data_IF_191713217288
#
_entry.id   IF_191713217288
#
_cell.length_a   1.000
_cell.length_b   1.000
_cell.length_c   1.000
_cell.angle_alpha   90.00
_cell.angle_beta   90.00
_cell.angle_gamma   90.00
#
_symmetry.space_group_name_H-M   'P 1'
#
loop_
_entity.id
_entity.type
_entity.pdbx_description
1 polymer ?
#
# COMPACT_ATOMS: atom_id res chain seq x y z
N UNK A 1 9.13 6.48 -33.44
CA UNK A 1 8.80 5.74 -31.80
C UNK A 1 9.24 6.43 -30.62
N UNK A 2 8.56 6.87 -30.17
CA UNK A 2 8.81 7.24 -28.45
C UNK A 2 8.94 6.46 -27.60
N UNK A 3 10.30 6.02 -26.73
CA UNK A 3 10.47 5.26 -26.67
C UNK A 3 10.64 5.82 -24.67
N UNK A 4 9.38 5.66 -23.98
CA UNK A 4 9.75 6.50 -22.86
C UNK A 4 10.90 6.05 -21.67
N UNK A 5 11.70 6.54 -21.66
CA UNK A 5 12.80 6.32 -20.74
C UNK A 5 12.43 6.17 -19.12
N UNK A 6 12.90 5.57 -18.06
CA UNK A 6 12.56 5.73 -16.98
C UNK A 6 12.75 7.40 -16.23
N UNK A 7 11.41 7.60 -15.72
CA UNK A 7 10.98 8.60 -14.98
C UNK A 7 11.35 8.66 -13.70
N UNK A 8 11.58 10.14 -12.87
CA UNK A 8 11.76 9.90 -11.16
C UNK A 8 10.58 9.77 -11.17
N UNK A 9 9.95 8.98 -9.93
CA UNK A 9 8.45 8.41 -9.12
C UNK A 9 9.50 9.38 -7.85
N UNK A 10 7.71 10.14 -7.40
CA UNK A 10 7.68 11.08 -6.34
C UNK A 10 6.56 10.36 -5.52
N UNK A 11 6.83 10.66 -4.23
CA UNK A 11 6.05 9.96 -3.29
C UNK A 11 5.82 11.27 -2.63
N UNK A 12 4.13 11.50 -2.49
CA UNK A 12 3.78 12.65 -1.57
C UNK A 12 2.88 12.09 -0.53
N UNK A 13 3.32 12.90 0.69
CA UNK A 13 3.05 13.02 1.86
C UNK A 13 1.77 14.00 1.99
N UNK A 14 0.69 13.65 2.15
CA UNK A 14 -0.45 14.81 2.44
C UNK A 14 -0.96 14.54 4.00
N UNK A 15 -1.45 15.60 4.40
CA UNK A 15 -2.24 15.90 5.61
C UNK A 15 -3.34 15.43 5.52
N UNK A 16 -4.34 14.93 6.30
CA UNK A 16 -5.43 14.63 6.47
C UNK A 16 -6.82 15.34 5.72
N UNK A 17 -6.31 16.57 5.60
CA UNK A 17 -7.32 17.25 4.46
C UNK A 17 -6.78 17.46 2.88
N UNK A 18 -5.57 17.23 2.96
CA UNK A 18 -4.66 16.58 1.77
C UNK A 18 -3.68 17.30 1.22
N UNK A 19 -3.30 18.22 1.88
CA UNK A 19 -2.12 19.42 1.88
C UNK A 19 -0.85 18.21 1.36
N UNK A 20 0.03 18.82 0.82
CA UNK A 20 1.18 18.64 0.52
C UNK A 20 2.02 18.94 2.10
N UNK A 21 2.48 17.70 2.38
CA UNK A 21 3.35 17.59 3.64
C UNK A 21 4.80 18.11 3.48
N UNK A 22 4.96 16.74 2.47
CA UNK A 22 6.78 16.34 2.32
C UNK A 22 6.51 15.55 0.91
N UNK A 23 7.52 15.83 -0.06
CA UNK A 23 7.57 14.82 -1.01
C UNK A 23 8.98 14.12 -1.46
N UNK A 24 9.41 13.02 -1.67
CA UNK A 24 10.27 12.50 -1.71
C UNK A 24 10.54 12.25 -3.29
N UNK A 25 11.58 12.17 -3.66
CA UNK A 25 12.14 11.11 -5.28
C UNK A 25 12.46 10.05 -4.72
N UNK A 26 11.98 9.01 -5.46
CA UNK A 26 12.22 7.73 -6.02
C UNK A 26 12.64 7.72 -7.21
N UNK A 27 13.71 6.38 -7.58
CA UNK A 27 14.26 5.79 -8.46
C UNK A 27 12.76 5.00 -9.09
N UNK A 28 12.83 4.95 -10.31
CA UNK A 28 11.70 4.46 -10.95
C UNK A 28 11.49 2.91 -10.66
N UNK A 29 10.15 2.65 -10.43
CA UNK A 29 9.87 1.42 -10.20
C UNK A 29 10.22 1.08 -8.40
N UNK A 30 10.12 1.41 -7.83
CA UNK A 30 10.24 1.13 -6.16
C UNK A 30 8.53 0.99 -6.20
N UNK A 31 8.56 0.04 -5.06
CA UNK A 31 7.66 -0.70 -4.33
C UNK A 31 7.00 0.48 -3.51
N UNK A 32 5.70 0.67 -3.43
CA UNK A 32 5.49 1.38 -1.92
C UNK A 32 5.45 1.15 -0.94
N UNK A 33 5.70 -0.19 -0.56
CA UNK A 33 6.57 -0.63 0.59
C UNK A 33 8.02 -0.46 1.22
N UNK A 34 8.81 -0.07 -0.39
CA UNK A 34 9.98 0.04 -0.34
C UNK A 34 10.26 1.94 0.32
N UNK A 35 9.33 2.56 -0.37
CA UNK A 35 8.59 3.62 0.04
C UNK A 35 8.66 4.22 1.30
N UNK A 36 7.65 3.59 1.69
CA UNK A 36 7.16 3.24 3.27
C UNK A 36 8.35 3.55 4.32
N UNK A 37 9.45 2.30 4.53
CA UNK A 37 10.29 2.46 4.67
C UNK A 37 11.52 3.38 5.30
N UNK A 38 11.93 3.75 3.42
CA UNK A 38 12.06 4.98 3.23
C UNK A 38 11.92 6.44 3.88
N UNK A 39 10.55 6.66 4.28
CA UNK A 39 9.53 7.89 4.32
C UNK A 39 9.74 7.71 5.77
N UNK A 40 9.64 6.90 6.38
CA UNK A 40 9.46 6.76 8.15
C UNK A 40 10.57 7.60 9.12
N UNK A 41 11.34 7.55 8.59
CA UNK A 41 12.69 8.33 9.38
C UNK A 41 12.48 10.07 9.04
N UNK A 42 12.52 10.61 8.23
CA UNK A 42 11.82 11.51 7.67
C UNK A 42 10.76 12.32 8.34
N UNK A 43 9.38 11.23 7.94
CA UNK A 43 8.28 11.42 8.66
C UNK A 43 8.53 11.92 9.99
N UNK A 44 8.97 11.26 10.80
CA UNK A 44 9.52 11.43 12.25
C UNK A 44 10.59 12.83 12.71
N UNK A 45 11.11 12.77 11.86
CA UNK A 45 12.05 14.20 11.88
C UNK A 45 11.21 15.57 11.25
N UNK A 46 9.76 15.17 10.60
CA UNK A 46 9.24 16.55 10.71
C UNK A 46 7.58 16.74 11.46
N UNK A 47 7.42 15.36 11.97
CA UNK A 47 6.30 15.14 12.60
C UNK A 47 6.73 15.29 14.32
N UNK A 48 8.34 15.07 14.57
CA UNK A 48 8.44 15.26 16.07
C UNK A 48 8.96 13.91 16.69
N UNK A 49 9.36 14.10 17.73
CA UNK A 49 9.27 12.29 18.48
C UNK A 49 8.14 12.16 19.32
N UNK A 50 7.52 12.66 19.70
CA UNK A 50 6.47 12.65 20.51
C UNK A 50 5.15 12.76 19.59
N UNK A 51 4.43 13.15 18.96
CA UNK A 51 3.56 13.41 18.69
C UNK A 51 3.24 11.79 17.65
N UNK A 52 1.83 11.60 18.16
CA UNK A 52 1.52 10.70 17.99
C UNK A 52 0.74 10.51 16.55
N UNK A 53 0.96 9.72 15.62
CA UNK A 53 0.75 9.80 13.86
C UNK A 53 0.22 8.38 13.22
N UNK A 54 -0.90 8.76 12.36
CA UNK A 54 -1.43 7.47 11.78
C UNK A 54 -0.80 7.44 10.50
N UNK A 55 -0.40 6.53 9.62
CA UNK A 55 0.36 6.39 8.27
C UNK A 55 -0.64 6.12 7.76
N UNK A 56 -1.37 6.55 6.40
CA UNK A 56 -2.47 5.97 5.57
C UNK A 56 -2.11 5.63 4.20
N UNK A 57 -2.51 4.61 3.54
CA UNK A 57 -2.18 4.33 2.45
C UNK A 57 -2.66 2.98 1.87
N UNK A 58 -2.58 2.82 0.87
CA UNK A 58 -2.99 2.40 -0.81
C UNK A 58 -2.76 0.67 0.02
N UNK A 59 -3.45 -0.25 -0.89
CA UNK A 59 -3.01 -1.51 -1.13
C UNK A 59 -1.51 -1.71 -1.49
N UNK A 60 -0.67 -0.72 -2.46
CA UNK A 60 0.86 -0.77 -3.04
C UNK A 60 1.47 -1.16 -1.64
N UNK A 61 1.30 -0.38 -0.50
CA UNK A 61 1.89 -0.46 0.65
C UNK A 61 1.80 -2.15 1.62
N UNK A 62 1.22 -2.93 1.46
CA UNK A 62 0.45 -3.92 2.00
C UNK A 62 2.04 -4.94 2.10
N UNK A 63 2.34 -4.70 3.52
CA UNK A 63 3.68 -5.81 3.66
C UNK A 63 3.46 -6.23 5.11
N UNK A 64 3.02 -7.09 5.83
CA UNK A 64 2.93 -7.39 7.37
C UNK A 64 4.59 -6.90 7.86
N UNK A 65 5.47 -7.26 6.99
CA UNK A 65 6.75 -6.51 7.81
C UNK A 65 7.07 -5.43 7.81
N UNK A 66 6.42 -4.35 7.15
CA UNK A 66 6.59 -3.14 6.65
C UNK A 66 5.72 -2.56 7.77
N UNK A 67 3.95 -3.08 8.19
CA UNK A 67 3.11 -3.15 9.46
C UNK A 67 4.41 -3.04 11.00
N UNK A 68 4.87 -3.95 11.02
CA UNK A 68 5.56 -4.26 12.28
C UNK A 68 6.57 -2.92 12.45
N UNK A 69 6.90 -2.56 11.19
CA UNK A 69 8.36 -1.58 11.17
C UNK A 69 7.36 -0.05 11.44
N UNK A 70 6.44 0.05 10.91
CA UNK A 70 5.77 1.53 11.24
C UNK A 70 5.24 1.55 12.43
N UNK A 71 4.72 0.36 13.24
CA UNK A 71 4.61 0.47 14.57
C UNK A 71 5.48 0.65 15.60
N UNK A 72 7.17 0.29 15.41
CA UNK A 72 8.29 0.12 15.68
C UNK A 72 8.90 1.42 16.05
N UNK A 73 8.39 1.80 14.50
CA UNK A 73 8.89 3.58 14.43
C UNK A 73 8.24 4.33 14.99
N UNK A 74 6.84 4.37 15.32
CA UNK A 74 6.14 5.17 17.23
C UNK A 74 5.01 5.48 16.11
N UNK A 75 4.63 5.33 14.75
CA UNK A 75 3.36 5.09 14.28
C UNK A 75 2.44 4.27 14.22
N UNK A 76 1.41 4.87 14.09
CA UNK A 76 -0.06 4.15 13.74
C UNK A 76 -0.42 3.72 12.81
N UNK A 77 -0.73 2.97 11.78
CA UNK A 77 -1.04 2.90 10.45
C UNK A 77 -2.79 2.24 10.16
N UNK A 78 -3.03 2.34 8.76
CA UNK A 78 -4.64 2.59 8.18
C UNK A 78 -4.17 2.35 7.16
N UNK A 79 -4.43 0.92 6.61
CA UNK A 79 -4.72 0.45 4.82
C UNK A 79 -5.77 -0.26 4.66
N UNK A 80 -5.87 -0.62 3.52
CA UNK A 80 -6.64 -1.58 2.58
C UNK A 80 -5.88 -3.35 2.87
N UNK A 81 -6.59 -4.20 3.52
CA UNK A 81 -6.30 -5.75 3.50
C UNK A 81 -5.92 -5.71 1.68
N UNK A 82 -4.77 -6.86 1.85
CA UNK A 82 -4.88 -7.32 -0.13
C UNK A 82 -4.62 -9.21 0.57
N UNK A 83 -5.01 -9.81 -0.37
CA UNK A 83 -5.03 -11.07 -0.73
C UNK A 83 -6.64 -11.69 -0.33
N UNK A 84 -6.73 -13.13 0.29
CA UNK A 84 -7.29 -13.56 0.90
C UNK A 84 -8.08 -14.00 2.11
N UNK A 85 -9.23 -12.99 2.31
CA UNK A 85 -9.84 -12.73 3.77
C UNK A 85 -11.01 -13.15 4.15
N UNK A 86 -11.43 -14.14 4.73
CA UNK A 86 -12.87 -14.32 5.68
C UNK A 86 -13.37 -13.43 5.56
N UNK A 87 -14.60 -13.15 4.88
CA UNK A 87 -16.07 -12.42 4.85
C UNK A 87 -16.64 -12.21 5.70
N UNK A 88 -17.11 -10.89 5.90
CA UNK A 88 -18.13 -11.06 7.27
C UNK A 88 -19.37 -11.93 6.77
N UNK A 89 -20.18 -12.13 7.60
CA UNK A 89 -21.24 -12.64 7.56
C UNK A 89 -22.15 -11.36 7.70
N UNK A 90 -23.52 -11.27 7.10
CA UNK A 90 -24.57 -10.14 6.90
C UNK A 90 -24.87 -9.81 8.25
N UNK A 91 -24.99 -10.71 8.96
CA UNK A 91 -25.31 -10.23 10.15
C UNK A 91 -24.35 -9.70 11.38
N UNK A 92 -23.15 -9.76 10.92
CA UNK A 92 -22.16 -9.13 11.72
C UNK A 92 -22.34 -7.96 11.25
N UNK A 93 -22.71 -7.04 10.11
CA UNK A 93 -22.55 -5.95 10.28
C UNK A 93 -23.74 -4.59 11.18
N UNK A 94 -23.55 -3.82 11.15
CA UNK A 94 -23.68 -2.68 11.98
C UNK A 94 -23.65 -1.62 11.43
N UNK A 95 -24.91 -0.94 11.17
CA UNK A 95 -25.03 0.70 10.90
C UNK A 95 -24.45 1.46 11.46
N UNK A 96 -23.21 2.38 11.29
CA UNK A 96 -22.72 3.62 12.29
C UNK A 96 -22.07 4.55 11.76
N UNK A 97 -22.98 6.13 12.24
CA UNK A 97 -22.50 7.40 12.00
C UNK A 97 -21.14 7.29 12.59
N UNK A 98 -20.74 8.50 11.54
CA UNK A 98 -19.40 9.32 12.13
C UNK A 98 -19.64 10.67 11.57
N UNK A 99 -19.73 11.75 13.13
CA UNK A 99 -19.57 13.36 12.33
C UNK A 99 -18.11 13.75 12.14
N UNK A 100 -18.07 14.07 10.91
CA UNK A 100 -16.72 14.79 10.39
C UNK A 100 -16.49 15.83 11.05
N UNK A 101 -15.07 16.67 11.49
CA UNK A 101 -14.94 17.97 11.36
C UNK A 101 -15.63 18.85 10.61
N UNK A 102 -15.61 18.53 9.39
CA UNK A 102 -16.30 19.53 8.57
C UNK A 102 -17.92 19.69 8.70
N UNK A 103 -18.59 19.30 9.86
CA UNK A 103 -19.82 18.97 10.22
C UNK A 103 -20.78 18.01 9.44
N UNK A 104 -20.49 17.19 8.18
CA UNK A 104 -20.80 16.02 8.05
C UNK A 104 -21.10 14.92 8.58
N UNK A 105 -22.19 14.04 8.27
CA UNK A 105 -21.95 12.77 8.68
C UNK A 105 -22.15 11.66 7.82
N UNK A 106 -21.03 10.66 8.38
CA UNK A 106 -21.02 9.41 7.07
C UNK A 106 -21.45 8.27 7.92
N UNK A 107 -22.38 7.46 7.02
CA UNK A 107 -22.92 6.41 7.56
C UNK A 107 -22.59 5.15 7.05
N UNK A 108 -21.94 4.59 7.65
CA UNK A 108 -21.41 3.26 7.15
C UNK A 108 -22.24 1.82 7.65
N UNK A 109 -22.39 0.51 6.85
CA UNK A 109 -22.66 -0.44 7.34
C UNK A 109 -21.17 -1.52 7.71
N UNK A 110 -21.39 -1.78 8.79
CA UNK A 110 -19.24 -1.76 9.40
C UNK A 110 -19.47 -3.28 10.55
N UNK A 111 -18.81 -4.38 9.56
CA UNK A 111 -18.58 -5.38 10.81
C UNK A 111 -16.94 -5.10 11.25
N UNK A 112 -16.39 -5.49 12.52
CA UNK A 112 -15.17 -5.40 13.33
C UNK A 112 -14.73 -6.66 13.70
N UNK A 113 -13.35 -7.09 13.60
CA UNK A 113 -12.70 -8.01 14.54
C UNK A 113 -11.26 -8.25 14.21
N UNK A 114 -10.24 -8.84 15.23
CA UNK A 114 -9.15 -8.75 15.08
C UNK A 114 -8.79 -9.53 14.46
N UNK A 115 -7.57 -9.03 13.89
CA UNK A 115 -7.22 -10.41 12.93
C UNK A 115 -5.29 -10.40 13.07
N UNK A 116 -4.74 -11.50 13.19
CA UNK A 116 -3.25 -12.22 12.57
C UNK A 116 -3.28 -12.31 11.62
N UNK A 117 -2.14 -11.25 11.16
CA UNK A 117 -1.24 -11.67 10.24
C UNK A 117 0.54 -12.43 10.41
N UNK A 118 0.67 -13.57 10.03
CA UNK A 118 2.10 -13.92 9.44
C UNK A 118 3.39 -12.57 9.12
N UNK A 119 4.32 -12.38 10.04
CA UNK A 119 4.73 -11.71 9.80
C UNK A 119 6.30 -12.98 9.47
N UNK A 120 6.64 -12.77 8.12
CA UNK A 120 7.55 -14.16 7.60
C UNK A 120 8.84 -13.31 7.92
N UNK A 121 10.22 -14.06 8.24
CA UNK A 121 11.36 -14.09 8.45
C UNK A 121 12.34 -13.50 7.41
N UNK A 122 12.80 -12.15 8.01
CA UNK A 122 13.62 -11.38 7.14
C UNK A 122 15.19 -11.69 7.30
N UNK A 123 15.73 -12.48 6.05
CA UNK A 123 16.94 -12.75 6.54
C UNK A 123 17.93 -11.76 6.29
N UNK A 124 19.51 -11.74 7.13
CA UNK A 124 20.13 -10.61 6.98
C UNK A 124 20.53 -10.05 6.04
N UNK A 125 21.00 -8.62 6.20
CA UNK A 125 21.30 -8.04 5.22
C UNK A 125 22.49 -7.07 5.16
N UNK A 126 23.38 -6.47 4.74
CA UNK A 126 24.52 -5.41 4.73
C UNK A 126 24.37 -4.94 5.80
N UNK A 127 22.84 -4.21 5.35
CA UNK A 127 22.29 -2.88 6.39
C UNK A 127 21.30 -3.12 7.48
N UNK A 128 20.70 -4.36 7.40
CA UNK A 128 19.88 -4.68 8.31
C UNK A 128 19.76 -6.18 8.99
N UNK A 129 19.39 -6.25 10.25
CA UNK A 129 20.19 -7.57 11.08
C UNK A 129 18.53 -8.60 10.41
N UNK A 130 19.23 -9.74 10.88
CA UNK A 130 17.94 -10.80 10.74
C UNK A 130 16.71 -10.40 11.31
N UNK A 131 15.52 -10.81 10.88
CA UNK A 131 14.11 -10.51 11.49
C UNK A 131 13.69 -12.00 11.77
N UNK A 132 13.22 -13.03 12.87
CA UNK A 132 12.75 -13.89 12.81
C UNK A 132 11.18 -14.21 12.12
N UNK A 133 10.71 -14.48 11.75
CA UNK A 133 9.23 -14.95 11.60
C UNK A 133 8.25 -14.51 12.77
N UNK A 134 7.72 -13.60 12.58
CA UNK A 134 6.78 -13.27 13.83
C UNK A 134 4.79 -13.09 13.66
N UNK A 135 4.33 -12.04 14.53
CA UNK A 135 2.67 -12.52 13.91
C UNK A 135 2.65 -11.00 14.36
N UNK A 136 1.83 -10.09 13.66
CA UNK A 136 0.99 -8.94 13.97
C UNK A 136 -0.65 -8.91 14.31
N UNK A 137 -1.15 -8.52 14.91
CA UNK A 137 -2.56 -8.57 15.70
C UNK A 137 -2.61 -7.12 15.18
N UNK A 138 -3.86 -7.32 14.28
CA UNK A 138 -4.14 -5.61 13.80
C UNK A 138 -5.63 -5.57 14.03
N UNK A 139 -6.59 -4.79 13.99
CA UNK A 139 -8.62 -4.75 14.19
C UNK A 139 -8.41 -4.58 12.43
N UNK A 140 -9.23 -5.28 11.89
CA UNK A 140 -9.85 -5.52 10.39
C UNK A 140 -11.06 -4.77 10.48
N UNK A 141 -11.52 -3.46 10.21
CA UNK A 141 -12.92 -2.99 10.01
C UNK A 141 -13.25 -3.53 8.33
N UNK A 142 -14.38 -4.10 8.43
CA UNK A 142 -15.24 -4.23 7.07
C UNK A 142 -16.06 -3.59 6.87
N UNK A 143 -15.90 -2.65 5.62
CA UNK A 143 -16.84 -1.68 5.38
C UNK A 143 -17.40 -2.49 3.93
N UNK A 144 -19.24 -2.44 4.46
CA UNK A 144 -20.00 -3.32 3.69
C UNK A 144 -21.01 -1.93 2.36
N UNK A 145 -20.70 -2.13 1.22
CA UNK A 145 -21.83 -1.18 0.66
C UNK A 145 -22.85 -1.71 0.09
N UNK A 146 -23.70 -1.26 -0.04
CA UNK A 146 -25.24 -1.60 -0.81
C UNK A 146 -25.25 -2.52 -1.26
N UNK A 147 -24.31 -2.50 -3.08
CA UNK A 147 -24.39 -3.84 -3.53
C UNK A 147 -23.70 -4.70 -3.46
N UNK A 148 -23.49 -4.93 -1.55
CA UNK A 148 -23.03 -5.98 -0.67
C UNK A 148 -21.01 -6.15 -0.97
N UNK A 149 -20.97 -5.24 -1.44
CA UNK A 149 -19.23 -5.41 -1.97
C UNK A 149 -18.32 -4.91 -0.14
N UNK A 150 -17.64 -6.19 0.20
CA UNK A 150 -17.54 -6.09 1.47
C UNK A 150 -15.38 -5.08 1.11
N UNK A 151 -15.37 -4.39 1.78
CA UNK A 151 -13.92 -3.37 1.89
C UNK A 151 -13.27 -3.33 3.01
N UNK A 152 -12.03 -4.16 3.30
CA UNK A 152 -11.87 -4.72 4.57
C UNK A 152 -10.44 -3.47 4.96
N UNK A 153 -10.51 -3.36 5.65
CA UNK A 153 -9.51 -1.99 6.36
C UNK A 153 -8.87 -2.47 7.93
N UNK A 154 -7.28 -2.28 7.53
CA UNK A 154 -6.64 -2.74 8.52
C UNK A 154 -5.78 -1.60 9.27
N UNK A 155 -6.16 -1.74 10.65
CA UNK A 155 -5.27 -0.67 11.76
C UNK A 155 -4.60 -0.92 13.03
N UNK A 156 -3.63 -0.55 13.41
CA UNK A 156 -3.70 -0.86 14.93
C UNK A 156 -3.77 -0.06 16.04
N UNK A 157 -4.91 1.46 15.30
CA UNK A 157 -5.43 2.04 16.16
C UNK A 157 -7.26 1.18 16.98
N UNK A 158 -7.10 0.76 18.38
CA UNK A 158 -7.88 0.33 18.97
C UNK A 158 -9.14 1.84 19.99
N UNK A 159 -8.40 2.95 19.93
CA UNK A 159 -8.75 4.32 20.43
C UNK A 159 -10.25 5.01 19.34
N UNK A 160 -10.03 4.58 17.36
CA UNK A 160 -10.61 4.94 17.14
C UNK A 160 -12.23 3.95 16.93
N UNK A 161 -13.47 4.45 16.57
CA UNK A 161 -14.39 3.63 16.35
C UNK A 161 -14.08 3.04 14.83
N UNK A 162 -15.26 2.22 14.27
CA UNK A 162 -15.21 1.66 12.71
C UNK A 162 -15.30 2.51 11.90
N UNK A 163 -16.43 3.20 12.34
CA UNK A 163 -16.98 4.52 11.38
C UNK A 163 -16.20 5.79 11.19
N UNK A 164 -15.27 5.87 11.95
CA UNK A 164 -14.17 6.95 11.94
C UNK A 164 -12.95 6.55 11.41
N UNK A 165 -12.80 5.05 10.98
CA UNK A 165 -11.52 4.30 10.73
C UNK A 165 -11.64 3.80 9.09
N UNK A 166 -13.24 3.86 8.97
CA UNK A 166 -13.79 3.81 7.15
C UNK A 166 -13.94 4.89 7.11
N UNK A 167 -14.21 6.36 7.95
CA UNK A 167 -13.91 7.50 7.10
C UNK A 167 -12.75 8.14 6.67
N UNK A 168 -12.05 8.23 7.61
CA UNK A 168 -10.23 8.39 7.44
C UNK A 168 -9.69 7.68 6.62
N UNK A 169 -9.78 6.34 6.01
CA UNK A 169 -9.16 5.53 4.75
C UNK A 169 -10.00 5.88 3.52
N UNK A 170 -11.34 6.78 3.90
CA UNK A 170 -11.98 7.29 2.73
C UNK A 170 -11.01 8.89 2.46
N UNK A 171 -10.67 9.09 3.33
CA UNK A 171 -10.39 10.72 3.54
C UNK A 171 -9.34 11.22 2.28
N UNK A 172 -8.41 9.28 2.67
CA UNK A 172 -7.08 10.03 1.81
C UNK A 172 -7.41 10.23 0.14
N UNK A 173 -8.69 9.95 -0.52
CA UNK A 173 -9.30 10.23 -1.70
C UNK A 173 -8.59 11.92 -1.95
N UNK A 174 -8.95 12.88 -0.37
CA UNK A 174 -8.50 14.08 -0.55
C UNK A 174 -7.07 14.62 -1.32
N UNK A 175 -6.50 13.86 -0.76
CA UNK A 175 -4.86 13.91 -1.47
C UNK A 175 -4.51 13.51 -2.78
N UNK A 176 -5.25 12.51 -3.30
CA UNK A 176 -5.40 11.96 -5.18
C UNK A 176 -6.04 13.16 -6.06
N UNK A 177 -7.34 14.15 -5.22
CA UNK A 177 -7.75 14.84 -5.50
C UNK A 177 -6.69 16.34 -5.73
N UNK A 178 -6.33 16.69 -4.55
CA UNK A 178 -4.70 17.51 -4.53
C UNK A 178 -3.94 17.33 -5.66
N UNK A 179 -3.66 16.33 -5.80
CA UNK A 179 -2.25 16.00 -6.60
C UNK A 179 -3.24 16.62 -8.14
N UNK A 180 -4.33 15.72 -8.43
CA UNK A 180 -5.03 15.75 -9.51
C UNK A 180 -5.35 17.64 -9.67
N UNK A 181 -5.58 18.17 -9.13
CA UNK A 181 -6.10 19.58 -9.17
C UNK A 181 -4.26 20.30 -9.26
N UNK A 182 -3.48 19.84 -8.75
CA UNK A 182 -2.26 20.53 -9.07
C UNK A 182 -1.52 20.40 -10.25
N UNK A 183 -2.10 19.10 -11.06
CA UNK A 183 -1.61 18.49 -11.91
C UNK A 183 -2.48 19.17 -13.03
N UNK A 184 -3.51 19.64 -12.80
CA UNK A 184 -4.60 20.51 -13.60
C UNK A 184 -3.66 22.49 -13.76
N UNK A 185 -3.69 22.18 -12.66
CA UNK A 185 -3.45 23.92 -12.21
C UNK A 185 -1.74 24.36 -12.57
N UNK A 186 -1.10 23.59 -12.06
CA UNK A 186 -0.07 23.76 -11.69
C UNK A 186 1.07 22.96 -12.66
N UNK A 187 0.46 22.06 -14.00
CA UNK A 187 1.18 21.20 -14.53
C UNK A 187 2.19 20.52 -13.69
N UNK A 188 2.63 19.63 -12.99
CA UNK A 188 3.04 19.26 -11.61
C UNK A 188 3.79 18.69 -12.61
N UNK A 189 2.96 17.63 -13.70
CA UNK A 189 3.83 16.42 -14.96
C UNK A 189 4.18 16.91 -15.74
N UNK A 190 3.97 18.29 -16.26
CA UNK A 190 4.63 19.32 -17.42
C UNK A 190 6.20 18.39 -17.40
N UNK A 191 7.23 18.52 -18.58
CA UNK A 191 8.17 18.61 -18.55
C UNK A 191 8.42 20.13 -18.76
N UNK A 192 9.63 20.63 -18.09
CA UNK A 192 10.18 21.26 -17.62
C UNK A 192 10.79 22.13 -18.85
N UNK A 193 11.48 21.21 -19.93
CA UNK A 193 12.09 21.24 -21.12
C UNK A 193 11.61 20.76 -22.34
N UNK A 194 11.30 21.08 -23.94
CA UNK A 194 11.36 20.16 -24.90
C UNK A 194 12.77 19.54 -25.49
N UNK A 195 13.75 19.84 -24.78
CA UNK A 195 14.92 19.71 -24.96
C UNK A 195 15.02 18.17 -24.91
N UNK A 196 15.43 17.47 -26.27
CA UNK A 196 16.15 15.97 -25.67
C UNK A 196 17.47 15.57 -25.77
N UNK A 197 17.93 15.05 -25.06
CA UNK A 197 19.08 14.52 -25.07
C UNK A 197 19.50 13.02 -25.52
N UNK A 198 20.67 12.87 -26.48
CA UNK A 198 20.58 11.40 -26.28
C UNK A 198 21.42 10.57 -25.03
N UNK A 199 20.31 9.52 -25.47
CA UNK A 199 20.70 8.46 -24.17
C UNK A 199 21.90 7.84 -24.70
N UNK A 200 22.67 7.12 -23.47
CA UNK A 200 23.88 6.29 -23.64
C UNK A 200 23.35 5.09 -24.32
N UNK A 201 24.03 4.97 -25.85
CA UNK A 201 23.94 4.08 -26.78
C UNK A 201 24.02 2.87 -26.23
N UNK A 202 25.05 2.67 -24.96
CA UNK A 202 25.26 1.20 -24.20
C UNK A 202 24.28 1.10 -23.51
N UNK A 203 23.34 1.58 -23.13
CA UNK A 203 22.13 1.06 -22.44
C UNK A 203 21.07 0.40 -22.48
N UNK A 204 21.15 -1.08 -21.81
CA UNK A 204 20.31 -1.95 -21.95
C UNK A 204 19.08 -1.12 -21.86
N UNK A 205 18.34 -0.98 -22.48
CA UNK A 205 16.53 -1.20 -22.35
C UNK A 205 16.12 -2.55 -22.28
N UNK A 206 14.98 -2.49 -21.21
CA UNK A 206 14.10 -3.97 -21.11
C UNK A 206 13.70 -4.37 -22.51
N UNK A 207 13.94 -5.97 -23.16
CA UNK A 207 12.93 -6.09 -23.82
C UNK A 207 11.56 -6.66 -23.30
N UNK A 208 10.47 -6.18 -23.31
CA UNK A 208 9.47 -6.76 -23.44
C UNK A 208 8.80 -7.86 -23.85
N UNK A 209 9.38 -8.40 -25.54
CA UNK A 209 9.08 -9.60 -25.42
C UNK A 209 10.12 -10.59 -24.69
N UNK A 210 11.04 -10.41 -24.27
CA UNK A 210 11.88 -11.31 -23.63
C UNK A 210 11.28 -11.44 -22.25
N UNK A 211 10.43 -10.83 -21.80
CA UNK A 211 10.24 -10.45 -20.23
C UNK A 211 8.96 -11.40 -20.41
N UNK A 212 8.08 -11.28 -22.00
CA UNK A 212 6.73 -12.49 -22.28
C UNK A 212 7.06 -13.63 -22.19
N UNK A 213 8.11 -13.97 -23.15
CA UNK A 213 8.41 -15.30 -23.37
C UNK A 213 9.12 -15.92 -21.91
N UNK A 214 10.08 -15.56 -21.41
CA UNK A 214 10.49 -15.77 -19.52
C UNK A 214 9.26 -16.15 -18.89
N UNK A 215 8.46 -15.52 -18.68
CA UNK A 215 6.60 -15.85 -18.33
C UNK A 215 6.26 -17.11 -18.62
N UNK A 216 6.07 -16.96 -19.97
CA UNK A 216 5.85 -18.36 -20.74
C UNK A 216 6.56 -19.54 -19.85
N UNK A 217 7.80 -19.45 -20.51
CA UNK A 217 8.59 -20.66 -20.15
C UNK A 217 8.42 -20.93 -18.42
N UNK A 218 8.54 -19.99 -17.36
CA UNK A 218 7.84 -20.21 -15.97
C UNK A 218 6.54 -20.98 -15.79
N UNK A 219 5.74 -20.45 -16.73
CA UNK A 219 4.42 -20.91 -16.47
C UNK A 219 4.37 -22.46 -17.12
N UNK A 220 5.08 -22.97 -17.75
CA UNK A 220 5.29 -24.06 -18.64
C UNK A 220 5.94 -25.40 -17.07
N UNK A 221 6.81 -24.60 -16.71
CA UNK A 221 7.85 -25.60 -15.81
C UNK A 221 6.64 -25.40 -14.64
N UNK A 222 6.32 -24.73 -14.37
CA UNK A 222 5.09 -24.51 -13.05
C UNK A 222 4.04 -25.84 -13.87
N UNK A 223 3.58 -25.96 -14.59
CA UNK A 223 2.17 -26.65 -14.87
C UNK A 223 3.48 -28.26 -14.94
N UNK A 224 4.22 -28.36 -15.92
CA UNK A 224 5.10 -29.35 -15.69
C UNK A 224 5.38 -30.02 -14.24
N UNK A 225 5.85 -29.11 -13.64
CA UNK A 225 5.77 -29.85 -11.83
C UNK A 225 4.32 -29.99 -11.50
N UNK A 226 3.23 -29.55 -11.41
CA UNK A 226 2.08 -30.19 -11.51
C UNK A 226 1.86 -31.18 -11.78
N UNK A 227 1.76 -31.35 -12.80
CA UNK A 227 1.54 -32.84 -13.83
C UNK A 227 2.58 -34.05 -12.49
N UNK A 228 3.77 -33.79 -12.55
CA UNK A 228 4.59 -34.34 -12.09
C UNK A 228 4.47 -34.64 -10.79
N UNK A 229 3.79 -33.71 -10.30
CA UNK A 229 3.38 -34.08 -9.03
C UNK A 229 2.00 -35.16 -8.52
N UNK A 230 0.85 -34.67 -9.42
CA UNK A 230 -0.09 -35.76 -9.59
C UNK A 230 0.37 -36.98 -10.23
N UNK A 231 1.15 -37.10 -11.13
CA UNK A 231 1.67 -38.82 -11.74
C UNK A 231 2.17 -39.17 -10.13
N UNK A 232 2.97 -38.27 -9.95
CA UNK A 232 3.63 -39.48 -8.23
C UNK A 232 2.33 -39.70 -7.38
N UNK A 233 1.77 -38.64 -7.07
CA UNK A 233 0.25 -39.34 -6.27
C UNK A 233 -0.49 -40.17 -6.82
N UNK A 234 -0.63 -40.70 -7.98
CA UNK A 234 -0.72 -41.53 -8.55
C UNK A 234 -0.59 -43.17 -8.10
N UNK A 235 0.59 -43.32 -8.19
CA UNK A 235 1.84 -44.13 -8.02
C UNK A 235 1.77 -45.07 -6.31
N UNK A 236 1.13 -44.16 -5.98
CA UNK A 236 0.91 -44.80 -4.14
C UNK A 236 -0.28 -45.75 -3.93
#
# INVERSE_FOLDING_TARGET
MRIAGPATEETWVGDPDGDPVMVLTAAPSQSLAAELRRTLPDLRAVVGPDRRCTVVFDRGGYSPAVFVEIVTAGFDLLTYSKGSWARSAKNAFTIMDFAAPDGSTHTHSLAERPIELAVPAVPATADMPARPASTITLRLAVRRSDDGHQTPILTNRTDLTAAETAYRMSARWRQENSVKCAREQFALDALDSSADSADDPARQVPNPAKARALAKVNQARADVATAHAELSGRCR
#
